data_IF_087306967724
#
_entry.id   IF_087306967724
#
_cell.length_a   1.000
_cell.length_b   1.000
_cell.length_c   1.000
_cell.angle_alpha   90.00
_cell.angle_beta   90.00
_cell.angle_gamma   90.00
#
_symmetry.space_group_name_H-M   'P 1'
#
loop_
_entity.id
_entity.type
_entity.pdbx_description
1 polymer ?
#
# COMPACT_ATOMS: atom_id res chain seq x y z
N UNK A 1 -25.65 -14.09 -7.00
CA UNK A 1 -26.71 -14.14 -8.12
C UNK A 1 -27.73 -13.03 -8.31
N UNK A 2 -27.86 -12.75 -9.46
CA UNK A 2 -27.85 -11.72 -10.49
C UNK A 2 -29.36 -11.94 -10.41
N UNK A 3 -30.57 -10.80 -10.07
CA UNK A 3 -32.05 -10.78 -10.35
C UNK A 3 -32.02 -9.24 -11.18
N UNK A 4 -33.02 -9.76 -12.03
CA UNK A 4 -33.53 -8.65 -13.42
C UNK A 4 -35.02 -8.17 -12.59
N UNK A 5 -35.48 -7.24 -12.22
CA UNK A 5 -36.96 -7.02 -12.20
C UNK A 5 -37.25 -6.47 -13.18
N UNK A 6 -38.92 -7.04 -13.84
CA UNK A 6 -39.16 -6.56 -15.20
C UNK A 6 -40.92 -6.35 -14.33
N UNK A 7 -41.71 -5.60 -14.18
CA UNK A 7 -42.76 -5.51 -14.25
C UNK A 7 -43.00 -5.65 -12.68
N UNK A 8 -42.10 -5.17 -11.72
CA UNK A 8 -42.31 -5.78 -10.32
C UNK A 8 -41.93 -7.16 -9.78
N UNK A 9 -41.56 -8.19 -11.40
CA UNK A 9 -41.44 -9.76 -10.71
C UNK A 9 -39.85 -9.71 -10.96
N UNK A 10 -39.25 -10.77 -10.14
CA UNK A 10 -37.67 -11.00 -9.55
C UNK A 10 -37.16 -11.70 -10.52
N UNK A 11 -36.34 -12.52 -11.46
CA UNK A 11 -36.07 -13.10 -12.49
C UNK A 11 -34.65 -13.59 -11.87
N UNK A 12 -34.30 -14.49 -11.59
CA UNK A 12 -33.36 -15.71 -11.59
C UNK A 12 -32.74 -15.69 -12.92
N UNK A 13 -31.22 -15.68 -13.03
CA UNK A 13 -30.59 -14.99 -14.20
C UNK A 13 -29.45 -15.83 -13.98
N UNK A 14 -28.88 -17.02 -14.71
CA UNK A 14 -28.04 -18.20 -13.68
C UNK A 14 -26.47 -17.94 -14.57
N UNK A 15 -26.35 -16.51 -14.86
CA UNK A 15 -25.16 -15.93 -15.04
C UNK A 15 -24.42 -16.09 -13.42
N UNK A 16 -23.01 -16.74 -14.14
CA UNK A 16 -22.09 -16.65 -13.61
C UNK A 16 -20.75 -15.45 -13.25
N UNK A 17 -20.76 -15.41 -14.60
CA UNK A 17 -19.49 -14.00 -14.84
C UNK A 17 -19.95 -13.07 -15.84
N UNK A 18 -19.62 -11.91 -15.56
CA UNK A 18 -20.08 -11.04 -16.63
C UNK A 18 -18.69 -10.20 -17.36
N UNK A 19 -18.68 -10.07 -18.93
CA UNK A 19 -17.16 -9.47 -19.61
C UNK A 19 -17.88 -8.83 -20.03
N UNK A 20 -17.16 -7.73 -20.33
CA UNK A 20 -17.56 -6.58 -21.15
C UNK A 20 -16.52 -6.01 -21.67
N UNK A 21 -16.32 -5.24 -22.92
CA UNK A 21 -15.38 -5.06 -23.60
C UNK A 21 -15.72 -3.31 -24.39
N UNK A 22 -15.07 -2.56 -24.64
CA UNK A 22 -15.41 -1.02 -24.39
C UNK A 22 -13.79 -0.97 -25.04
N UNK A 23 -14.15 0.17 -26.21
CA UNK A 23 -12.79 1.12 -27.29
C UNK A 23 -12.42 2.18 -26.28
N UNK A 24 -13.61 2.76 -25.47
CA UNK A 24 -13.37 3.45 -24.61
C UNK A 24 -13.50 4.06 -23.48
N UNK A 25 -13.66 4.58 -22.65
CA UNK A 25 -14.19 4.56 -21.05
C UNK A 25 -14.80 5.65 -21.38
N UNK A 26 -16.26 5.94 -21.14
CA UNK A 26 -17.10 7.45 -20.85
C UNK A 26 -16.66 7.95 -20.13
N UNK A 27 -16.44 9.92 -20.73
CA UNK A 27 -15.81 10.64 -19.96
C UNK A 27 -17.69 10.91 -18.65
N UNK A 28 -17.43 10.41 -17.32
CA UNK A 28 -18.66 10.51 -16.11
C UNK A 28 -18.39 12.06 -16.06
N UNK A 29 -17.86 13.27 -16.45
CA UNK A 29 -17.80 14.71 -16.31
C UNK A 29 -19.08 14.85 -17.33
N UNK A 30 -18.90 14.13 -18.26
CA UNK A 30 -20.04 14.39 -19.45
C UNK A 30 -21.91 13.84 -17.90
N UNK A 31 -22.40 15.30 -18.50
CA UNK A 31 -23.94 14.48 -17.97
C UNK A 31 -24.72 13.72 -18.67
N UNK A 32 -24.40 12.84 -19.73
CA UNK A 32 -25.15 12.29 -20.76
C UNK A 32 -24.75 10.94 -20.91
N UNK A 33 -23.22 10.76 -20.35
CA UNK A 33 -22.09 9.51 -20.19
C UNK A 33 -22.46 9.16 -18.43
N UNK A 34 -22.67 9.97 -17.71
CA UNK A 34 -22.72 10.37 -16.21
C UNK A 34 -23.80 8.97 -15.73
N UNK A 35 -24.45 8.67 -16.54
CA UNK A 35 -25.89 7.35 -16.46
C UNK A 35 -25.13 6.54 -16.49
N UNK A 36 -24.21 6.05 -17.16
CA UNK A 36 -23.25 4.61 -17.72
C UNK A 36 -21.76 4.59 -16.06
N UNK A 37 -22.12 5.48 -15.38
CA UNK A 37 -21.00 5.40 -14.55
C UNK A 37 -21.96 4.35 -13.22
N UNK A 38 -22.92 4.43 -13.09
CA UNK A 38 -23.41 3.04 -12.12
C UNK A 38 -23.00 1.97 -12.75
N UNK A 39 -23.27 1.64 -14.25
CA UNK A 39 -22.46 0.61 -14.30
C UNK A 39 -21.40 -0.47 -14.51
N UNK A 40 -20.57 0.95 -15.01
CA UNK A 40 -18.80 0.74 -14.78
C UNK A 40 -18.86 0.82 -12.97
N UNK A 41 -19.29 0.68 -12.25
CA UNK A 41 -18.69 1.00 -10.84
C UNK A 41 -18.90 -0.75 -10.28
N UNK A 42 -20.01 -1.17 -11.25
CA UNK A 42 -20.07 -2.62 -10.83
C UNK A 42 -19.39 -3.46 -11.99
N UNK A 43 -18.37 -2.82 -12.55
CA UNK A 43 -17.15 -3.84 -13.19
C UNK A 43 -16.19 -3.66 -12.64
N UNK A 44 -15.99 -4.61 -11.40
CA UNK A 44 -14.92 -4.32 -10.11
C UNK A 44 -13.57 -4.40 -11.11
N UNK A 45 -13.12 -5.66 -12.08
CA UNK A 45 -11.78 -5.34 -12.50
C UNK A 45 -11.91 -4.94 -13.87
N UNK A 46 -11.22 -3.39 -14.33
CA UNK A 46 -10.56 -3.28 -15.59
C UNK A 46 -9.51 -3.37 -16.25
N UNK A 47 -9.27 -3.86 -17.38
CA UNK A 47 -7.98 -4.29 -18.01
C UNK A 47 -7.77 -3.46 -19.14
N UNK A 48 -6.82 -2.93 -19.35
CA UNK A 48 -6.67 -2.03 -20.86
C UNK A 48 -5.75 -3.11 -21.45
N UNK A 49 -6.31 -3.53 -22.67
CA UNK A 49 -5.64 -4.09 -23.68
C UNK A 49 -4.96 -3.34 -24.66
N UNK A 50 -3.66 -3.43 -24.70
CA UNK A 50 -2.72 -2.34 -25.67
C UNK A 50 -2.32 -3.49 -26.96
N UNK A 51 -1.71 -2.81 -28.05
CA UNK A 51 -1.01 -3.25 -29.17
C UNK A 51 -0.17 -4.35 -28.64
N UNK A 52 -0.15 -5.50 -29.22
CA UNK A 52 1.33 -6.93 -29.12
C UNK A 52 2.74 -5.88 -29.86
N UNK A 53 3.33 -5.47 -28.29
CA UNK A 53 4.52 -4.37 -29.07
C UNK A 53 5.92 -5.61 -29.29
N UNK A 54 6.03 -6.87 -28.73
CA UNK A 54 6.99 -7.73 -29.52
C UNK A 54 6.83 -8.30 -30.64
N UNK A 55 7.11 -8.01 -31.55
CA UNK A 55 7.47 -8.90 -33.12
C UNK A 55 7.51 -10.29 -32.99
N UNK A 56 8.27 -11.15 -31.74
CA UNK A 56 7.93 -12.53 -31.63
C UNK A 56 6.31 -12.80 -31.89
N UNK A 57 5.88 -12.43 -30.58
CA UNK A 57 4.40 -12.67 -30.08
C UNK A 57 3.53 -12.41 -31.18
N UNK A 58 3.97 -11.44 -32.14
CA UNK A 58 2.55 -11.10 -33.33
C UNK A 58 3.11 -12.12 -34.50
N UNK A 59 4.19 -12.70 -34.51
CA UNK A 59 4.52 -13.72 -35.37
C UNK A 59 4.44 -15.05 -35.23
N UNK A 60 4.57 -15.13 -34.10
CA UNK A 60 3.66 -16.28 -33.47
C UNK A 60 2.27 -16.17 -33.67
N UNK A 61 1.22 -15.92 -33.44
CA UNK A 61 0.14 -15.47 -33.61
C UNK A 61 -0.43 -15.07 -34.77
N UNK A 62 0.18 -15.07 -35.87
CA UNK A 62 0.50 -15.08 -37.23
C UNK A 62 0.46 -16.10 -38.13
N UNK A 63 1.62 -16.99 -37.60
CA UNK A 63 1.94 -18.06 -38.13
C UNK A 63 0.43 -19.34 -37.17
N UNK A 64 0.10 -19.29 -35.89
CA UNK A 64 -1.33 -20.11 -35.72
C UNK A 64 -2.17 -20.01 -36.39
N UNK A 65 -2.46 -18.43 -36.79
CA UNK A 65 -3.65 -17.82 -37.46
C UNK A 65 -3.59 -18.58 -39.22
N UNK A 66 -2.68 -18.55 -39.59
CA UNK A 66 -2.31 -19.15 -41.30
C UNK A 66 -2.44 -20.39 -41.10
N UNK A 67 -1.92 -21.37 -39.80
CA UNK A 67 -1.96 -22.70 -39.44
C UNK A 67 -3.31 -23.38 -38.98
N UNK A 68 -4.24 -22.06 -38.81
CA UNK A 68 -5.77 -22.72 -38.47
C UNK A 68 -5.87 -22.88 -37.22
N UNK A 69 -4.63 -22.97 -36.48
CA UNK A 69 -4.68 -23.31 -34.80
C UNK A 69 -5.08 -22.15 -33.83
N UNK A 70 -5.18 -21.14 -34.57
CA UNK A 70 -5.44 -19.50 -33.88
C UNK A 70 -6.99 -19.67 -33.42
N UNK A 71 -6.94 -19.68 -31.80
CA UNK A 71 -8.31 -20.00 -30.58
C UNK A 71 -8.54 -21.25 -30.39
N UNK A 72 -7.83 -22.28 -30.62
CA UNK A 72 -7.83 -23.42 -30.35
C UNK A 72 -7.69 -23.63 -28.90
N UNK A 73 -9.07 -24.39 -28.22
CA UNK A 73 -8.94 -24.54 -27.03
C UNK A 73 -8.03 -25.90 -26.08
N UNK A 74 -6.96 -25.41 -25.92
CA UNK A 74 -6.26 -26.59 -25.32
C UNK A 74 -6.61 -26.58 -23.71
N UNK A 75 -7.19 -26.30 -22.76
CA UNK A 75 -7.48 -26.68 -21.62
C UNK A 75 -8.83 -26.17 -21.23
N UNK A 76 -9.99 -26.55 -20.23
CA UNK A 76 -11.16 -26.77 -20.20
C UNK A 76 -11.24 -26.78 -18.71
N UNK A 77 -12.11 -25.88 -17.96
CA UNK A 77 -12.26 -26.43 -16.86
C UNK A 77 -14.20 -26.83 -16.59
N UNK A 78 -14.40 -27.26 -15.66
CA UNK A 78 -16.11 -28.02 -15.49
C UNK A 78 -17.02 -27.08 -14.69
N UNK A 79 -17.57 -26.54 -14.30
CA UNK A 79 -18.31 -25.35 -13.47
C UNK A 79 -18.31 -25.87 -11.76
N UNK A 80 -18.10 -27.08 -11.72
CA UNK A 80 -18.16 -27.84 -10.68
C UNK A 80 -16.68 -27.75 -10.14
N UNK A 81 -15.57 -27.71 -10.78
CA UNK A 81 -13.86 -27.66 -10.54
C UNK A 81 -13.62 -25.92 -10.57
N UNK A 82 -14.81 -25.21 -10.80
CA UNK A 82 -14.84 -23.59 -11.09
C UNK A 82 -15.95 -22.99 -9.36
N UNK A 83 -16.46 -24.25 -8.50
CA UNK A 83 -17.07 -23.69 -7.87
C UNK A 83 -16.26 -24.37 -6.58
N UNK A 84 -15.54 -25.35 -6.93
CA UNK A 84 -14.59 -25.99 -5.95
C UNK A 84 -13.29 -25.15 -5.62
N UNK A 85 -13.06 -24.65 -6.31
CA UNK A 85 -11.78 -23.22 -6.95
C UNK A 85 -12.51 -22.28 -5.77
N UNK A 86 -13.83 -21.84 -6.45
CA UNK A 86 -14.29 -20.36 -5.42
C UNK A 86 -14.63 -20.84 -3.94
N UNK A 87 -14.61 -21.99 -3.73
CA UNK A 87 -14.60 -22.37 -2.27
C UNK A 87 -12.85 -22.74 -1.33
N UNK A 88 -11.85 -22.80 -1.75
CA UNK A 88 -11.01 -22.89 -1.43
C UNK A 88 -10.16 -21.97 -1.46
N UNK A 89 -10.41 -20.38 -2.71
CA UNK A 89 -10.32 -19.42 -2.10
C UNK A 89 -10.63 -18.51 -1.24
N UNK A 90 -12.11 -19.26 -0.46
CA UNK A 90 -12.07 -18.19 0.73
C UNK A 90 -11.58 -18.86 2.00
N UNK A 91 -11.25 -20.10 2.32
CA UNK A 91 -9.57 -20.64 2.96
C UNK A 91 -8.51 -19.95 3.24
N UNK A 92 -8.03 -19.02 1.71
CA UNK A 92 -6.96 -17.95 2.17
C UNK A 92 -7.05 -17.03 3.46
N UNK A 93 -6.33 -17.00 3.90
CA UNK A 93 -6.37 -16.15 5.14
C UNK A 93 -6.00 -14.91 5.00
N UNK A 94 -6.24 -13.86 5.57
CA UNK A 94 -6.16 -12.27 5.32
C UNK A 94 -5.09 -12.31 6.47
N UNK A 95 -4.13 -11.53 6.68
CA UNK A 95 -3.55 -11.38 7.89
C UNK A 95 -3.94 -9.35 8.59
N UNK A 96 -3.84 -9.41 9.55
CA UNK A 96 -3.99 -8.17 10.06
C UNK A 96 -2.78 -7.13 9.69
N UNK A 97 -2.20 -7.56 9.73
CA UNK A 97 -0.93 -6.29 8.80
C UNK A 97 -1.40 -6.18 7.60
N UNK A 98 -1.67 -7.18 6.44
CA UNK A 98 -2.38 -6.83 5.44
C UNK A 98 -3.36 -5.98 5.19
N UNK A 99 -4.53 -6.41 6.31
CA UNK A 99 -5.08 -5.48 6.15
C UNK A 99 -4.85 -3.57 6.69
N UNK A 100 -4.20 -3.33 7.52
CA UNK A 100 -3.42 -2.35 8.21
C UNK A 100 -2.91 -1.68 6.65
N UNK A 101 -2.00 -2.45 5.88
CA UNK A 101 -0.96 -2.42 4.69
C UNK A 101 -2.40 -1.34 3.84
N UNK A 102 -3.21 -2.38 3.71
CA UNK A 102 -4.42 -2.38 2.60
C UNK A 102 -4.97 -0.57 3.06
N UNK A 103 -5.19 -0.25 4.45
CA UNK A 103 -5.77 1.19 4.63
C UNK A 103 -4.97 2.14 4.59
N UNK A 104 -3.23 2.16 4.72
CA UNK A 104 -2.33 2.84 3.94
C UNK A 104 -2.45 2.99 2.68
N UNK A 105 -2.43 2.25 1.57
CA UNK A 105 -2.97 2.14 0.61
C UNK A 105 -4.28 2.75 -0.06
N UNK A 106 -5.25 2.79 0.93
CA UNK A 106 -6.50 3.44 0.77
C UNK A 106 -5.88 5.09 1.28
N UNK A 107 -5.45 5.27 1.99
CA UNK A 107 -5.02 6.51 2.88
C UNK A 107 -4.20 7.23 1.30
N UNK A 108 -3.07 6.47 0.80
CA UNK A 108 -2.12 7.38 -0.10
C UNK A 108 -3.04 7.66 -1.62
N UNK A 109 -3.69 6.39 -1.67
CA UNK A 109 -4.82 6.74 -2.86
C UNK A 109 -5.71 8.10 -3.18
N UNK A 110 -6.51 8.09 -1.68
CA UNK A 110 -7.47 8.82 -1.90
C UNK A 110 -7.28 10.53 -1.62
N UNK A 111 -6.08 10.67 -1.46
CA UNK A 111 -5.45 12.17 -1.78
C UNK A 111 -5.28 12.34 -3.42
N UNK A 112 -5.36 11.47 -4.35
CA UNK A 112 -5.71 11.92 -5.84
C UNK A 112 -7.08 11.20 -6.25
N UNK A 113 -6.95 10.20 -5.52
CA UNK A 113 -8.35 9.59 -6.64
C UNK A 113 -9.53 9.48 -5.68
N UNK A 114 -11.08 9.73 -5.88
CA UNK A 114 -11.79 8.69 -5.17
C UNK A 114 -12.15 7.53 -5.38
N UNK A 115 -12.03 6.98 -3.78
CA UNK A 115 -12.15 5.22 -3.90
C UNK A 115 -12.81 5.17 -2.58
N UNK A 116 -14.26 4.37 -3.15
CA UNK A 116 -15.36 3.91 -2.21
C UNK A 116 -15.02 3.44 -0.90
N UNK A 117 -15.40 3.55 0.56
CA UNK A 117 -15.56 2.08 1.11
C UNK A 117 -16.10 1.32 0.75
N UNK A 118 -16.58 0.78 -0.35
CA UNK A 118 -17.36 -0.46 -0.60
C UNK A 118 -16.47 -1.09 -1.13
N UNK A 119 -15.85 -0.47 -2.13
CA UNK A 119 -14.18 -1.25 -3.23
C UNK A 119 -13.05 -1.43 -1.74
N UNK A 120 -13.36 -0.55 -1.09
CA UNK A 120 -12.05 -0.70 0.20
C UNK A 120 -12.74 -1.96 1.26
N UNK A 121 -13.56 -2.19 1.41
CA UNK A 121 -14.67 -3.13 2.06
C UNK A 121 -14.53 -4.81 1.27
N UNK A 122 -14.03 -4.82 0.10
CA UNK A 122 -14.24 -5.73 -0.81
C UNK A 122 -12.99 -6.06 -1.65
N UNK A 123 -11.74 -5.88 -1.42
CA UNK A 123 -10.57 -6.05 -2.20
C UNK A 123 -10.21 -7.09 -1.49
N UNK A 124 -10.61 -7.84 -0.86
CA UNK A 124 -10.07 -9.23 0.05
C UNK A 124 -10.26 -10.60 -1.05
N UNK A 125 -11.21 -10.59 -1.44
CA UNK A 125 -12.00 -11.80 -2.03
C UNK A 125 -10.86 -11.61 -3.29
N UNK A 126 -10.53 -10.30 -3.89
CA UNK A 126 -9.31 -10.30 -5.20
C UNK A 126 -8.41 -10.59 -5.00
N UNK A 127 -7.66 -9.81 -3.35
CA UNK A 127 -6.38 -10.77 -3.10
C UNK A 127 -6.37 -11.94 -2.87
N UNK A 128 -7.13 -12.78 -1.82
CA UNK A 128 -7.38 -13.98 -1.98
C UNK A 128 -7.28 -14.76 -3.23
N UNK A 129 -7.62 -14.28 -4.44
CA UNK A 129 -7.93 -15.13 -5.66
C UNK A 129 -6.83 -15.37 -6.45
N UNK A 130 -6.17 -13.96 -5.87
CA UNK A 130 -4.57 -14.13 -6.33
C UNK A 130 -3.57 -15.08 -5.68
N UNK A 131 -3.64 -14.39 -4.24
CA UNK A 131 -3.08 -15.55 -3.51
C UNK A 131 -3.10 -17.16 -3.48
N UNK A 132 -4.47 -17.46 -4.08
CA UNK A 132 -4.64 -18.73 -4.20
C UNK A 132 -4.54 -19.39 -5.66
N UNK A 133 -4.16 -18.43 -6.58
CA UNK A 133 -3.06 -18.36 -7.65
C UNK A 133 -2.14 -18.66 -7.79
N UNK A 134 -1.23 -18.43 -7.10
CA UNK A 134 -0.25 -18.12 -6.49
C UNK A 134 0.60 -19.31 -5.70
N UNK A 135 -0.35 -20.13 -5.15
CA UNK A 135 -0.46 -21.18 -4.25
C UNK A 135 -0.26 -21.05 -2.78
N UNK A 136 -0.51 -19.59 -2.43
CA UNK A 136 -0.30 -18.82 -1.44
C UNK A 136 -1.50 -19.44 0.02
N UNK A 137 -1.19 -20.11 0.92
CA UNK A 137 -1.97 -20.34 1.91
C UNK A 137 -2.90 -18.85 2.94
N UNK A 138 -2.29 -17.84 2.87
CA UNK A 138 -2.47 -16.64 3.25
C UNK A 138 -2.18 -15.35 2.21
N UNK A 139 -2.91 -14.31 2.15
CA UNK A 139 -2.84 -13.35 1.25
C UNK A 139 -1.08 -12.51 1.95
N UNK A 140 -0.30 -12.21 0.71
CA UNK A 140 0.84 -11.47 1.37
C UNK A 140 0.81 -9.81 0.52
N UNK A 141 1.59 -9.28 0.89
CA UNK A 141 1.79 -7.84 0.11
C UNK A 141 1.87 -8.14 -1.26
N UNK A 142 2.72 -8.76 -1.55
CA UNK A 142 2.95 -8.79 -3.37
C UNK A 142 1.39 -9.42 -3.89
N UNK A 143 0.45 -9.89 -3.65
CA UNK A 143 -0.48 -10.26 -4.02
C UNK A 143 -1.68 -9.30 -4.31
N UNK A 144 -1.61 -8.19 -2.86
CA UNK A 144 -1.77 -6.54 -3.49
C UNK A 144 -2.03 -6.02 -4.62
N UNK A 145 -0.86 -5.92 -5.41
CA UNK A 145 -0.40 -5.80 -6.67
C UNK A 145 -1.69 -5.93 -7.61
N UNK A 146 -2.30 -7.27 -7.94
CA UNK A 146 -3.66 -7.46 -8.52
C UNK A 146 -4.30 -6.32 -8.29
N UNK A 147 -4.53 -5.58 -7.46
CA UNK A 147 -5.85 -4.45 -6.98
C UNK A 147 -5.30 -3.02 -7.62
N UNK A 148 -4.15 -3.36 -8.95
CA UNK A 148 -4.22 -2.21 -9.86
C UNK A 148 -5.25 -2.11 -10.71
N UNK A 149 -5.68 -3.05 -10.99
CA UNK A 149 -7.08 -3.54 -11.80
C UNK A 149 -8.30 -3.69 -11.35
N UNK A 150 -8.17 -2.94 -9.86
CA UNK A 150 -9.31 -2.57 -9.07
C UNK A 150 -9.76 -1.13 -8.76
N UNK A 151 -8.87 -0.32 -8.82
CA UNK A 151 -8.87 0.71 -7.72
C UNK A 151 -8.86 1.93 -8.82
N UNK A 152 -8.50 1.81 -9.97
CA UNK A 152 -8.43 2.87 -10.82
C UNK A 152 -10.06 3.38 -11.52
N UNK A 153 -10.44 4.24 -12.28
CA UNK A 153 -11.67 4.59 -12.82
C UNK A 153 -11.46 5.29 -13.73
N UNK A 154 -10.52 5.86 -14.11
CA UNK A 154 -10.39 6.82 -15.85
C UNK A 154 -8.41 6.16 -16.09
N UNK A 155 -8.45 5.91 -17.33
CA UNK A 155 -7.24 5.45 -17.71
C UNK A 155 -6.05 5.82 -16.91
N UNK A 156 -6.34 7.46 -17.02
CA UNK A 156 -5.09 8.42 -16.31
C UNK A 156 -4.88 7.94 -14.73
N UNK A 157 -5.72 7.28 -14.07
CA UNK A 157 -5.61 7.29 -12.87
C UNK A 157 -4.61 5.69 -12.36
N UNK A 158 -4.55 4.92 -13.74
CA UNK A 158 -3.48 3.79 -13.56
C UNK A 158 -2.26 3.73 -13.21
N UNK A 159 -1.52 5.10 -13.61
CA UNK A 159 0.13 5.05 -13.38
C UNK A 159 0.24 5.17 -11.80
N UNK A 160 -0.58 6.27 -11.35
CA UNK A 160 -0.71 6.66 -9.95
C UNK A 160 -0.89 5.31 -9.11
N UNK A 161 -2.31 4.71 -9.47
CA UNK A 161 -2.67 2.99 -8.62
C UNK A 161 -1.72 2.28 -8.62
N UNK A 162 -0.66 1.97 -9.96
CA UNK A 162 0.15 1.31 -10.00
C UNK A 162 1.27 1.70 -8.91
N UNK A 163 1.82 2.80 -9.46
CA UNK A 163 3.21 3.06 -8.35
C UNK A 163 3.07 3.04 -6.61
N UNK A 164 1.79 3.49 -6.67
CA UNK A 164 1.06 3.14 -5.29
C UNK A 164 0.93 1.73 -4.54
N UNK A 165 0.73 1.03 -5.11
CA UNK A 165 0.71 -0.31 -4.49
C UNK A 165 2.38 -0.93 -4.74
N UNK A 166 2.82 -0.52 -5.52
CA UNK A 166 4.26 -0.90 -5.92
C UNK A 166 5.22 -0.40 -4.51
N UNK A 167 5.26 1.00 -4.50
CA UNK A 167 6.04 1.38 -3.59
C UNK A 167 5.56 1.06 -1.57
N UNK A 168 4.24 1.00 -1.94
CA UNK A 168 3.92 0.32 -0.37
C UNK A 168 3.95 -1.31 -0.32
N UNK A 169 3.35 -1.85 -1.52
CA UNK A 169 3.37 -3.22 -1.11
C UNK A 169 4.37 -4.43 -1.39
N UNK A 170 5.46 -3.90 -2.21
CA UNK A 170 6.83 -4.67 -3.00
C UNK A 170 7.88 -4.27 -1.53
N UNK A 171 7.94 -3.20 -1.13
CA UNK A 171 8.85 -2.64 -0.20
C UNK A 171 8.55 -2.22 0.88
N UNK A 172 7.57 -2.34 1.48
CA UNK A 172 6.78 -1.39 3.12
C UNK A 172 7.90 -1.45 3.86
N UNK A 173 8.35 -2.18 4.55
CA UNK A 173 9.67 -1.51 4.94
C UNK A 173 10.83 -0.24 4.65
N UNK A 174 10.72 -0.77 3.25
CA UNK A 174 11.82 0.47 2.86
C UNK A 174 11.13 2.06 2.44
N UNK A 175 9.47 1.88 2.73
CA UNK A 175 9.15 2.97 2.74
C UNK A 175 8.57 3.50 3.96
N UNK A 176 8.54 2.59 5.05
CA UNK A 176 8.43 3.02 6.30
C UNK A 176 10.13 3.61 7.19
N UNK A 177 10.96 3.23 6.58
CA UNK A 177 12.57 3.78 7.02
C UNK A 177 12.34 5.34 6.16
N UNK A 178 12.41 5.63 5.05
CA UNK A 178 12.17 6.73 4.46
C UNK A 178 11.21 7.37 4.81
N UNK A 179 10.10 7.27 5.91
CA UNK A 179 9.13 8.35 6.22
C UNK A 179 9.68 8.83 7.64
N UNK A 180 10.12 7.60 8.21
CA UNK A 180 11.04 7.89 9.55
C UNK A 180 12.34 9.24 9.65
N UNK A 181 12.94 8.32 8.62
CA UNK A 181 14.51 9.60 8.01
C UNK A 181 13.91 11.00 7.24
N UNK A 182 12.45 11.11 6.47
CA UNK A 182 12.16 12.22 6.23
C UNK A 182 11.75 13.09 7.70
N UNK A 183 11.04 12.71 8.56
CA UNK A 183 10.46 12.73 9.87
C UNK A 183 11.48 13.44 10.74
N UNK A 184 12.82 12.78 11.12
CA UNK A 184 13.95 13.39 11.43
C UNK A 184 14.63 14.66 11.02
N UNK A 185 14.82 14.47 9.67
CA UNK A 185 15.32 15.44 8.66
C UNK A 185 14.82 17.05 8.75
N UNK A 186 13.25 16.29 9.05
CA UNK A 186 12.42 18.08 9.37
C UNK A 186 12.52 18.23 10.73
N UNK A 187 12.50 17.43 11.68
CA UNK A 187 13.05 17.52 13.00
C UNK A 187 14.24 18.52 13.34
N UNK A 188 15.36 17.89 12.60
CA UNK A 188 16.80 18.83 12.17
C UNK A 188 16.47 20.26 11.45
N UNK A 189 15.60 20.39 10.67
CA UNK A 189 15.52 21.71 9.73
C UNK A 189 15.15 22.88 10.59
N UNK A 190 13.79 22.06 11.40
CA UNK A 190 13.21 22.89 12.73
C UNK A 190 13.92 22.93 13.54
N UNK A 191 14.77 22.41 13.81
CA UNK A 191 15.96 22.85 15.20
C UNK A 191 17.41 23.58 14.26
N UNK A 192 17.69 23.95 13.63
CA UNK A 192 18.17 24.40 12.53
C UNK A 192 17.65 25.51 12.69
N UNK A 193 16.80 25.95 12.45
CA UNK A 193 15.90 27.40 12.09
C UNK A 193 15.57 27.69 13.50
N UNK A 194 15.38 27.29 14.80
CA UNK A 194 15.13 27.68 15.79
C UNK A 194 16.09 28.37 15.98
N UNK A 195 17.62 27.77 16.09
CA UNK A 195 19.10 27.52 16.48
C UNK A 195 19.39 29.20 15.31
N UNK A 196 19.14 29.24 14.29
CA UNK A 196 19.69 30.92 13.66
C UNK A 196 19.06 31.50 14.22
N UNK A 197 17.55 31.81 14.42
CA UNK A 197 16.96 32.66 14.98
C UNK A 197 17.43 33.01 16.30
N UNK A 198 17.63 32.17 17.20
CA UNK A 198 17.79 32.10 18.78
C UNK A 198 19.06 33.08 19.04
N UNK A 199 18.33 33.98 19.61
CA UNK A 199 19.18 35.23 20.55
C UNK A 199 20.02 34.97 21.52
N UNK A 200 19.85 33.85 22.23
CA UNK A 200 20.16 33.29 23.59
C UNK A 200 20.52 32.13 24.01
N UNK A 201 21.62 31.49 24.77
CA UNK A 201 21.17 29.89 25.30
C UNK A 201 19.87 29.37 25.90
N UNK A 202 19.22 30.22 26.21
CA UNK A 202 17.55 29.30 26.46
C UNK A 202 16.87 29.31 25.95
N UNK A 203 16.87 29.96 24.27
CA UNK A 203 16.66 29.54 23.14
C UNK A 203 16.93 28.26 22.52
N UNK A 204 17.91 27.94 22.51
CA UNK A 204 19.04 27.41 21.89
C UNK A 204 18.46 25.95 22.97
N UNK A 205 18.67 25.89 24.05
CA UNK A 205 18.18 25.11 24.83
C UNK A 205 16.30 24.17 24.69
N UNK A 206 15.37 25.37 24.39
CA UNK A 206 14.31 25.01 24.56
C UNK A 206 14.10 24.18 22.62
N UNK A 207 14.40 24.70 21.87
CA UNK A 207 14.84 23.88 20.69
C UNK A 207 15.57 22.38 20.77
N UNK A 208 16.45 22.44 21.05
CA UNK A 208 17.51 21.27 21.37
C UNK A 208 16.21 19.88 22.09
N UNK A 209 15.78 20.33 23.51
CA UNK A 209 14.30 19.79 24.28
C UNK A 209 13.00 18.98 23.04
N UNK A 210 12.84 20.13 22.25
CA UNK A 210 11.58 19.70 21.31
C UNK A 210 12.60 18.80 19.99
N UNK A 211 13.95 19.24 19.71
CA UNK A 211 14.03 17.90 18.74
C UNK A 211 14.55 16.99 19.61
N UNK A 212 15.17 16.86 20.56
CA UNK A 212 15.17 15.35 21.46
C UNK A 212 13.99 15.16 21.74
N UNK A 213 13.03 15.40 21.91
CA UNK A 213 11.63 14.41 22.41
C UNK A 213 11.22 14.34 20.99
N UNK A 214 11.29 15.17 19.95
CA UNK A 214 10.73 14.06 18.63
C UNK A 214 11.61 13.05 17.93
N UNK A 215 13.36 13.09 17.99
CA UNK A 215 14.00 12.16 18.27
C UNK A 215 13.95 10.72 18.75
N UNK A 216 13.48 10.63 19.96
CA UNK A 216 13.13 9.57 20.76
C UNK A 216 12.09 9.01 20.53
N UNK A 217 11.13 10.00 20.02
CA UNK A 217 9.77 9.36 19.29
C UNK A 217 9.84 8.31 18.28
N UNK A 218 10.96 9.07 17.27
CA UNK A 218 10.91 7.90 16.44
C UNK A 218 12.06 7.00 16.46
N UNK A 219 12.89 7.35 17.39
CA UNK A 219 13.92 5.72 17.90
C UNK A 219 13.01 4.85 18.50
N UNK A 220 11.39 4.92 19.31
CA UNK A 220 10.82 4.22 19.51
C UNK A 220 9.96 3.13 18.31
N UNK A 221 9.54 4.23 17.50
CA UNK A 221 8.91 4.11 16.18
C UNK A 221 10.16 2.55 15.92
N UNK A 222 11.22 3.52 15.41
CA UNK A 222 12.25 2.16 15.06
C UNK A 222 12.63 0.70 16.15
N UNK A 223 12.74 1.12 17.40
CA UNK A 223 12.75 -0.07 18.15
C UNK A 223 11.46 -1.07 17.74
N UNK A 224 10.17 -0.79 17.43
CA UNK A 224 8.98 -1.57 17.56
C UNK A 224 9.02 -2.02 16.08
N UNK A 225 9.61 -1.15 14.89
CA UNK A 225 10.19 -1.70 13.75
C UNK A 225 10.79 -3.15 13.82
N UNK A 226 12.10 -2.61 14.26
CA UNK A 226 13.01 -3.48 14.78
C UNK A 226 12.58 -4.82 15.12
N UNK A 227 11.55 -4.82 16.19
CA UNK A 227 11.14 -5.96 16.82
C UNK A 227 10.53 -6.71 16.12
N UNK A 228 9.62 -6.27 14.96
CA UNK A 228 8.49 -6.91 13.78
C UNK A 228 9.30 -7.69 12.34
N UNK A 229 10.42 -7.05 12.32
CA UNK A 229 11.27 -8.17 11.45
C UNK A 229 11.41 -9.21 10.93
N UNK A 230 11.29 -9.84 9.82
CA UNK A 230 11.31 -11.43 9.73
C UNK A 230 12.46 -11.76 8.45
N UNK A 231 13.06 -10.83 8.11
CA UNK A 231 14.04 -11.14 7.67
C UNK A 231 15.35 -10.45 7.40
N UNK A 232 16.61 -10.71 6.98
CA UNK A 232 18.20 -10.39 7.56
C UNK A 232 17.88 -8.98 6.13
N UNK A 233 17.18 -8.83 4.99
CA UNK A 233 16.92 -7.87 4.40
C UNK A 233 16.64 -6.52 5.53
N UNK A 234 15.15 -6.91 6.06
CA UNK A 234 14.64 -6.19 6.51
C UNK A 234 15.24 -5.25 7.83
N UNK A 235 16.14 -6.41 8.57
CA UNK A 235 17.01 -6.10 9.58
C UNK A 235 17.93 -5.00 9.41
N UNK A 236 18.62 -4.95 8.16
CA UNK A 236 19.43 -4.40 7.36
C UNK A 236 19.06 -2.92 7.11
N UNK A 237 17.43 -2.64 6.99
CA UNK A 237 17.13 -1.85 6.77
C UNK A 237 17.16 -0.98 7.97
N UNK A 238 16.24 -1.78 9.34
CA UNK A 238 16.04 -1.20 10.69
C UNK A 238 17.53 -0.75 11.36
N UNK A 239 18.51 -1.83 11.05
CA UNK A 239 19.90 -1.12 11.30
C UNK A 239 20.31 -0.04 10.93
N UNK A 240 20.47 0.14 9.46
CA UNK A 240 20.56 1.54 8.95
C UNK A 240 19.79 2.96 9.37
N UNK A 241 18.38 2.61 9.46
CA UNK A 241 17.74 3.66 10.18
C UNK A 241 18.30 4.26 11.41
N UNK A 242 18.26 3.33 12.49
CA UNK A 242 18.65 3.34 13.77
C UNK A 242 20.33 5.04 13.51
N UNK A 243 21.63 3.63 12.40
CA UNK A 243 22.76 4.54 12.30
C UNK A 243 22.51 6.00 12.10
N UNK A 244 21.15 6.36 11.20
CA UNK A 244 21.52 7.92 10.31
C UNK A 244 20.23 8.72 11.32
N UNK A 245 19.40 8.16 12.52
CA UNK A 245 18.82 8.49 13.40
C UNK A 245 20.05 9.26 14.36
N UNK A 246 21.43 8.31 14.83
CA UNK A 246 22.27 8.30 15.44
C UNK A 246 22.98 9.51 14.48
N UNK A 247 23.34 9.41 13.91
CA UNK A 247 24.02 10.34 13.14
C UNK A 247 23.42 11.62 13.21
N UNK A 248 21.94 11.91 13.08
CA UNK A 248 21.54 12.93 12.96
C UNK A 248 20.95 14.07 14.56
N UNK A 249 21.32 13.24 15.32
CA UNK A 249 21.30 13.31 16.93
C UNK A 249 22.59 13.80 17.16
N UNK A 250 23.89 13.03 16.91
CA UNK A 250 24.95 13.73 17.30
C UNK A 250 25.58 15.23 16.05
N UNK A 251 25.10 15.31 14.87
CA UNK A 251 25.48 16.30 14.44
C UNK A 251 24.72 17.64 14.81
N UNK A 252 23.54 17.64 15.78
CA UNK A 252 22.96 18.31 16.44
C UNK A 252 23.14 18.94 17.77
N UNK A 253 23.62 17.90 18.43
CA UNK A 253 24.30 18.12 19.98
C UNK A 253 26.06 18.52 19.52
N UNK A 254 26.66 18.39 18.22
CA UNK A 254 27.57 19.31 17.98
C UNK A 254 27.84 20.39 17.63
N UNK A 255 26.69 20.87 16.89
CA UNK A 255 26.37 22.29 16.46
C UNK A 255 26.07 23.24 17.53
N UNK A 256 26.13 22.48 18.54
CA UNK A 256 25.81 23.52 19.58
C UNK A 256 26.98 23.60 20.66
N UNK A 257 27.31 22.83 20.78
CA UNK A 257 28.64 22.73 21.63
C UNK A 257 28.02 21.56 22.72
N UNK A 258 27.18 20.35 22.89
CA UNK A 258 26.76 19.66 24.01
C UNK A 258 27.38 18.14 23.23
N UNK A 259 27.57 17.64 25.12
CA UNK A 259 27.89 16.40 25.11
C UNK A 259 26.90 15.67 24.23
N UNK A 260 27.18 14.80 23.43
CA UNK A 260 26.37 13.58 22.74
C UNK A 260 25.79 12.58 23.32
N UNK A 261 24.51 12.09 23.57
CA UNK A 261 24.55 10.96 24.20
C UNK A 261 23.54 10.25 23.36
N UNK A 262 23.76 8.77 23.48
CA UNK A 262 22.97 7.81 22.58
C UNK A 262 21.79 7.90 22.70
N UNK A 263 20.89 7.11 21.79
CA UNK A 263 19.06 7.71 21.86
C UNK A 263 18.74 6.49 22.77
N UNK A 264 19.57 5.00 22.76
CA UNK A 264 18.97 4.31 24.02
C UNK A 264 19.68 4.53 25.40
N UNK A 265 20.45 5.69 25.74
CA UNK A 265 20.60 5.97 27.25
C UNK A 265 19.80 7.31 27.27
N UNK A 266 19.28 7.57 26.25
CA UNK A 266 18.55 8.83 25.98
C UNK A 266 17.12 8.34 26.65
N UNK A 267 16.65 7.34 25.61
CA UNK A 267 15.29 6.49 25.86
C UNK A 267 15.50 5.74 27.72
N UNK A 268 16.46 5.42 28.35
CA UNK A 268 16.23 4.88 29.52
C UNK A 268 16.27 5.81 30.71
N UNK A 269 17.27 7.08 30.28
CA UNK A 269 16.69 8.19 31.40
C UNK A 269 15.06 8.68 31.35
N UNK A 270 14.94 8.66 30.13
CA UNK A 270 13.16 9.40 30.30
C UNK A 270 12.57 8.39 30.61
N UNK A 271 12.51 7.22 30.37
CA UNK A 271 11.58 6.01 31.52
C UNK A 271 11.88 6.13 32.86
N UNK A 272 13.46 6.55 33.48
CA UNK A 272 13.94 6.13 34.57
C UNK A 272 13.03 7.55 35.12
N UNK A 273 13.16 8.68 34.75
CA UNK A 273 11.95 9.96 35.53
C UNK A 273 10.28 9.85 35.34
N UNK A 274 10.02 9.55 34.71
CA UNK A 274 8.50 8.87 34.96
C UNK A 274 8.51 8.28 35.51
N UNK A 275 8.85 7.11 36.07
CA UNK A 275 8.83 6.13 37.38
C UNK A 275 9.33 6.94 38.95
N UNK A 276 9.93 7.69 38.89
CA UNK A 276 10.07 8.62 39.54
C UNK A 276 9.37 9.55 40.20
N UNK A 277 8.55 10.47 38.94
CA UNK A 277 7.13 10.72 39.34
C UNK A 277 5.66 10.15 39.74
N UNK A 278 5.58 8.90 39.72
CA UNK A 278 4.25 8.31 40.31
C UNK A 278 4.79 8.34 41.59
N UNK A 279 3.33 8.93 42.79
CA UNK A 279 3.89 8.87 44.16
C UNK A 279 3.20 7.71 44.88
N UNK A 280 4.16 6.30 44.79
CA UNK A 280 3.68 5.33 46.00
C UNK A 280 2.06 5.56 47.14
N UNK A 281 1.23 5.64 46.04
CA UNK A 281 0.13 5.01 47.27
C UNK A 281 0.22 3.74 47.71
#
# INVERSE_FOLDING_TARGET
>A
MYKRQNEGRTYPIPTISFFAASNEIPNFNDPEEKILSALYDRLELKVVTENISEKAHRLAILKDKLGGSFGAVHATISLEELRTMQQEVKTIKVPDSINDLMDDVLCALRAQIPVSDRKFLSYFSIAQAKAWLEGHTEVTSTDLLVLRNYFWQQPGDREFVTGTLERLCVNPMQEKVSDLLAMAQDAKDDFDSACGAAENVRTKQAALRKFRSELLRLYQMQTEMAASVGSDSEKTLTDGLLSELERISKAVHEAIGFTYTPLEQLAALQLSLIHISEPTR
#
